data_IF_084439231259
#
_entry.id   IF_084439231259
#
_cell.length_a   1.000
_cell.length_b   1.000
_cell.length_c   1.000
_cell.angle_alpha   90.00
_cell.angle_beta   90.00
_cell.angle_gamma   90.00
#
_symmetry.space_group_name_H-M   'P 1'
#
loop_
_entity.id
_entity.type
_entity.pdbx_description
1 polymer ?
#
# COMPACT_ATOMS: atom_id res chain seq x y z
N UNK A 1 27.99 19.96 -2.60
CA UNK A 1 28.12 19.11 -3.68
C UNK A 1 28.10 17.70 -3.31
N UNK A 2 28.62 17.15 -2.00
CA UNK A 2 28.47 15.43 -2.04
C UNK A 2 26.62 15.03 -1.30
N UNK A 3 26.01 16.43 -0.71
CA UNK A 3 24.78 15.88 -0.16
C UNK A 3 23.90 15.74 -1.03
N UNK A 4 24.15 16.29 -2.06
CA UNK A 4 23.26 16.64 -3.04
C UNK A 4 22.95 15.36 -3.92
N UNK A 5 23.81 14.26 -4.13
CA UNK A 5 24.63 13.17 -4.80
C UNK A 5 23.82 12.30 -3.84
N UNK A 6 23.84 12.27 -2.71
CA UNK A 6 23.21 11.00 -1.95
C UNK A 6 21.68 11.65 -1.74
N UNK A 7 21.10 12.71 -1.72
CA UNK A 7 19.74 12.67 -2.00
C UNK A 7 19.18 12.53 -2.79
N UNK A 8 19.63 12.53 -3.81
CA UNK A 8 19.64 12.05 -5.03
C UNK A 8 19.45 10.16 -5.59
N UNK A 9 20.40 9.79 -4.99
CA UNK A 9 20.36 8.07 -4.95
C UNK A 9 19.79 7.43 -3.87
N UNK A 10 19.18 8.32 -2.83
CA UNK A 10 18.15 8.06 -2.04
C UNK A 10 16.81 8.22 -2.41
N UNK A 11 16.42 9.44 -3.00
CA UNK A 11 14.81 9.18 -3.76
C UNK A 11 14.86 8.05 -4.91
N UNK A 12 16.29 8.16 -5.97
CA UNK A 12 16.18 6.82 -6.74
C UNK A 12 15.78 5.03 -6.14
N UNK A 13 16.24 5.42 -5.53
CA UNK A 13 15.65 4.02 -4.30
C UNK A 13 14.53 3.81 -3.87
N UNK A 14 13.97 4.81 -3.22
CA UNK A 14 12.51 5.06 -3.06
C UNK A 14 11.52 4.72 -4.14
N UNK A 15 11.49 5.50 -5.51
CA UNK A 15 10.67 5.28 -6.97
C UNK A 15 11.23 3.61 -7.11
N UNK A 16 12.70 3.00 -7.11
CA UNK A 16 12.49 1.50 -7.58
C UNK A 16 11.83 0.67 -6.53
N UNK A 17 12.02 1.13 -5.35
CA UNK A 17 11.24 0.19 -4.38
C UNK A 17 9.31 0.05 -4.31
N UNK A 18 9.36 1.62 -4.84
CA UNK A 18 7.41 1.73 -5.37
C UNK A 18 7.18 0.94 -6.41
N UNK A 19 8.29 0.91 -7.29
CA UNK A 19 7.29 0.34 -8.79
C UNK A 19 7.98 -1.45 -8.68
N UNK A 20 8.94 -2.02 -7.84
CA UNK A 20 9.25 -3.23 -7.68
C UNK A 20 7.70 -4.16 -6.42
N UNK A 21 7.21 -2.96 -5.75
CA UNK A 21 6.01 -3.40 -4.63
C UNK A 21 4.96 -3.79 -6.23
N UNK A 22 4.36 -2.79 -6.95
CA UNK A 22 3.34 -2.73 -7.48
C UNK A 22 3.61 -3.84 -8.69
N UNK A 23 4.72 -4.05 -8.93
CA UNK A 23 4.97 -5.29 -10.11
C UNK A 23 5.00 -6.52 -9.54
N UNK A 24 5.66 -6.76 -8.29
CA UNK A 24 5.01 -8.03 -7.33
C UNK A 24 3.87 -8.09 -7.15
N UNK A 25 2.62 -7.18 -6.48
CA UNK A 25 1.48 -7.07 -6.77
C UNK A 25 1.03 -7.17 -8.28
N UNK A 26 0.98 -6.93 -9.24
CA UNK A 26 0.60 -7.42 -10.60
C UNK A 26 1.02 -8.88 -11.45
N UNK A 27 1.80 -9.32 -10.41
CA UNK A 27 2.69 -11.21 -10.52
C UNK A 27 1.43 -11.78 -9.46
N UNK A 28 1.08 -10.93 -8.73
CA UNK A 28 -0.08 -11.78 -7.54
C UNK A 28 -1.44 -11.86 -7.83
N UNK A 29 -1.28 -10.49 -8.18
CA UNK A 29 -3.31 -10.23 -8.26
C UNK A 29 -3.96 -11.21 -9.66
N UNK A 30 -3.26 -12.13 -10.40
CA UNK A 30 -3.81 -12.31 -11.23
C UNK A 30 -3.91 -14.08 -10.66
N UNK A 31 -3.30 -14.38 -9.66
CA UNK A 31 -3.92 -15.50 -9.06
C UNK A 31 -4.53 -15.47 -7.99
N UNK A 32 -5.44 -14.40 -7.81
CA UNK A 32 -6.83 -14.15 -6.86
C UNK A 32 -7.68 -14.29 -7.55
N UNK A 33 -9.08 -14.88 -6.79
CA UNK A 33 -10.26 -15.14 -7.12
C UNK A 33 -10.77 -14.24 -6.75
N UNK A 34 -11.08 -12.97 -7.83
CA UNK A 34 -11.75 -12.22 -7.32
C UNK A 34 -13.68 -11.91 -6.55
N UNK A 35 -13.95 -12.99 -7.18
CA UNK A 35 -15.60 -12.73 -7.31
C UNK A 35 -15.56 -13.62 -5.64
N UNK A 36 -14.61 -14.56 -5.18
CA UNK A 36 -14.58 -15.08 -3.89
C UNK A 36 -13.81 -14.09 -2.98
N UNK A 37 -13.10 -13.08 -3.33
CA UNK A 37 -12.76 -11.94 -2.58
C UNK A 37 -13.94 -11.02 -2.63
N UNK A 38 -14.47 -11.23 -2.92
CA UNK A 38 -15.48 -9.73 -2.79
C UNK A 38 -16.86 -10.47 -2.28
N UNK A 39 -17.10 -11.82 -2.28
CA UNK A 39 -17.74 -12.49 -0.91
C UNK A 39 -17.17 -12.75 0.22
N UNK A 40 -15.84 -12.86 0.51
CA UNK A 40 -15.48 -12.59 1.84
C UNK A 40 -15.17 -11.57 1.84
N UNK A 41 -14.91 -10.40 1.55
CA UNK A 41 -15.00 -9.20 2.26
C UNK A 41 -16.22 -8.91 2.56
N UNK A 42 -17.71 -8.99 2.46
CA UNK A 42 -19.00 -8.50 2.64
C UNK A 42 -19.50 -9.47 3.30
N UNK A 43 -19.27 -10.87 3.79
CA UNK A 43 -19.55 -11.60 4.75
C UNK A 43 -18.83 -12.14 5.95
N UNK A 44 -19.46 -12.79 6.88
CA UNK A 44 -18.65 -13.10 8.26
C UNK A 44 -17.68 -13.87 7.87
N UNK A 45 -17.84 -14.74 7.03
CA UNK A 45 -16.32 -15.76 7.00
C UNK A 45 -15.50 -14.73 5.88
N UNK A 46 -14.48 -14.04 6.64
CA UNK A 46 -13.43 -13.03 5.89
C UNK A 46 -12.48 -13.91 5.81
N UNK A 47 -12.12 -15.05 5.92
CA UNK A 47 -10.99 -15.96 5.81
C UNK A 47 -9.85 -15.59 4.92
N UNK A 48 -10.80 -15.48 3.65
CA UNK A 48 -10.49 -15.41 2.42
C UNK A 48 -9.46 -14.42 2.14
N UNK A 49 -10.90 -13.57 2.64
CA UNK A 49 -9.86 -11.36 2.45
C UNK A 49 -8.89 -11.32 3.20
N UNK A 50 -9.00 -11.95 4.56
CA UNK A 50 -7.87 -11.86 5.20
C UNK A 50 -6.46 -11.99 4.42
N UNK A 51 -6.54 -13.37 4.11
CA UNK A 51 -5.21 -14.09 3.63
C UNK A 51 -4.53 -13.53 2.41
N UNK A 52 -5.59 -12.38 1.65
CA UNK A 52 -5.26 -11.63 0.24
C UNK A 52 -4.61 -10.76 0.97
N UNK A 53 -5.35 -9.63 2.01
CA UNK A 53 -4.77 -8.56 2.60
C UNK A 53 -3.48 -8.97 3.08
N UNK A 54 -3.34 -9.83 3.86
CA UNK A 54 -1.70 -10.70 4.21
C UNK A 54 -0.85 -10.39 3.38
N UNK A 55 -1.13 -11.55 2.33
CA UNK A 55 -0.25 -11.39 1.17
C UNK A 55 0.24 -10.60 0.28
N UNK A 56 -0.39 -9.62 0.02
CA UNK A 56 -0.49 -7.91 0.08
C UNK A 56 0.60 -7.22 0.87
N UNK A 57 0.40 -7.33 2.46
CA UNK A 57 1.13 -6.57 3.02
C UNK A 57 2.36 -7.43 3.03
N UNK A 58 2.42 -9.06 3.19
CA UNK A 58 4.02 -9.63 3.50
C UNK A 58 5.15 -9.18 2.07
N UNK A 59 4.25 -8.97 0.59
CA UNK A 59 4.99 -8.25 0.16
C UNK A 59 5.47 -7.01 -0.33
N UNK A 60 5.08 -6.38 0.57
CA UNK A 60 5.27 -4.85 0.63
C UNK A 60 6.28 -4.86 2.11
N UNK A 61 6.53 -5.61 2.76
CA UNK A 61 7.51 -5.73 4.09
C UNK A 61 8.25 -6.62 3.40
N UNK A 62 8.48 -7.49 2.37
CA UNK A 62 9.52 -7.76 1.34
C UNK A 62 10.14 -7.24 0.41
N UNK A 63 9.92 -5.82 -0.16
CA UNK A 63 9.98 -5.24 -0.72
C UNK A 63 10.77 -3.84 0.03
N UNK A 64 9.84 -3.10 1.01
CA UNK A 64 10.60 -2.16 2.00
C UNK A 64 11.13 -2.82 2.60
N UNK A 65 11.39 -4.06 3.42
CA UNK A 65 12.17 -4.61 4.19
C UNK A 65 12.13 -4.56 5.95
N UNK A 66 10.22 -3.32 5.95
CA UNK A 66 9.55 -2.91 7.58
C UNK A 66 8.27 -2.49 6.55
N UNK A 67 7.41 -2.75 8.34
CA UNK A 67 5.94 -2.47 7.95
C UNK A 67 5.76 -1.26 8.68
N UNK A 68 7.15 -0.44 9.16
CA UNK A 68 6.73 0.78 9.66
C UNK A 68 7.04 1.81 8.76
N UNK A 69 6.78 2.65 8.74
CA UNK A 69 6.80 4.07 7.76
C UNK A 69 6.74 5.49 8.11
N UNK A 70 7.62 6.45 8.16
CA UNK A 70 7.77 7.86 8.75
C UNK A 70 7.97 8.63 7.91
N UNK A 71 8.06 9.71 7.92
CA UNK A 71 8.18 11.41 6.92
C UNK A 71 9.47 11.12 6.70
N UNK A 72 10.47 10.64 7.92
CA UNK A 72 12.12 10.71 7.49
C UNK A 72 12.78 9.70 6.51
N UNK A 73 11.85 8.79 6.09
CA UNK A 73 12.34 8.21 4.77
C UNK A 73 11.14 7.88 3.98
N UNK A 74 10.17 8.37 3.82
CA UNK A 74 8.88 7.81 2.54
C UNK A 74 9.23 9.60 2.71
N UNK A 75 8.60 10.28 1.32
CA UNK A 75 7.33 10.89 0.93
C UNK A 75 6.02 10.46 0.97
N UNK A 76 5.97 9.58 -0.42
CA UNK A 76 4.33 8.83 -0.54
C UNK A 76 4.86 7.44 -0.28
N UNK A 77 4.00 6.67 -0.20
CA UNK A 77 4.41 5.16 -0.18
C UNK A 77 2.62 4.47 -0.47
N UNK A 78 2.57 3.40 -1.27
CA UNK A 78 1.41 2.74 -1.58
C UNK A 78 1.35 1.08 -0.36
N UNK A 79 -0.06 1.40 -0.30
CA UNK A 79 -0.26 0.56 1.18
C UNK A 79 -1.20 -0.25 0.99
N UNK A 80 -1.76 -1.98 0.73
CA UNK A 80 -3.21 -2.16 0.66
C UNK A 80 -3.44 -2.01 1.92
N UNK A 81 -4.88 -1.35 1.74
CA UNK A 81 -5.85 -0.88 3.04
C UNK A 81 -7.04 -2.29 2.53
N UNK A 82 -8.23 -1.82 3.79
CA UNK A 82 -9.64 -2.54 3.50
C UNK A 82 -10.63 -0.83 3.50
N UNK A 83 -11.23 -1.08 2.10
CA UNK A 83 -12.08 0.23 2.21
C UNK A 83 -13.49 -0.10 1.52
N UNK A 84 -14.22 0.95 2.53
CA UNK A 84 -15.93 0.56 2.69
C UNK A 84 -16.56 1.75 1.83
N UNK A 85 -17.08 1.06 0.81
CA UNK A 85 -18.65 2.38 0.86
C UNK A 85 -19.42 2.81 1.69
N UNK A 86 -19.37 4.35 1.95
CA UNK A 86 -19.58 5.08 3.08
C UNK A 86 -21.79 4.74 1.94
N UNK A 87 -21.89 4.47 1.00
CA UNK A 87 -23.40 4.81 0.95
C UNK A 87 -24.12 2.87 0.82
N UNK A 88 -22.90 2.15 0.05
CA UNK A 88 -23.30 0.88 0.23
C UNK A 88 -23.09 -0.32 1.11
N UNK A 89 -21.98 0.50 2.22
CA UNK A 89 -21.38 -0.63 3.10
C UNK A 89 -20.79 -1.78 2.61
N UNK A 90 -20.39 -1.52 1.25
CA UNK A 90 -19.56 -2.57 0.76
C UNK A 90 -18.28 -2.57 1.41
N UNK A 91 -17.23 -3.60 1.20
CA UNK A 91 -15.87 -3.73 1.70
C UNK A 91 -15.28 -4.51 0.74
N UNK A 92 -14.47 -3.85 0.21
CA UNK A 92 -13.21 -4.71 -0.67
C UNK A 92 -11.50 -3.81 0.05
N UNK A 93 -10.94 -4.62 -0.41
CA UNK A 93 -9.31 -4.75 -0.27
C UNK A 93 -8.70 -3.63 -2.02
N UNK A 94 -7.96 -2.87 -1.61
CA UNK A 94 -7.62 -1.60 -2.34
C UNK A 94 -5.88 -1.16 -2.38
N UNK A 95 -5.23 -0.78 -3.11
CA UNK A 95 -4.06 -0.60 -2.66
C UNK A 95 -4.43 1.53 -2.92
N UNK A 96 -3.71 2.11 -2.02
CA UNK A 96 -3.74 3.44 -1.77
C UNK A 96 -2.11 3.98 -1.55
N UNK A 97 -1.86 5.34 -1.57
CA UNK A 97 -1.08 6.21 -1.93
C UNK A 97 -1.12 6.82 -0.69
N UNK A 98 -0.30 7.20 0.31
CA UNK A 98 -0.12 7.40 1.51
C UNK A 98 0.60 8.64 1.24
N UNK A 99 0.56 10.47 1.28
CA UNK A 99 1.20 11.09 1.46
C UNK A 99 1.72 11.26 3.27
N UNK A 100 3.35 10.65 3.22
CA UNK A 100 3.78 10.75 4.70
C UNK A 100 4.15 12.21 5.47
N UNK A 101 4.42 13.07 4.28
CA UNK A 101 5.10 14.61 4.43
C UNK A 101 3.99 15.74 5.01
N UNK A 102 2.30 15.18 4.68
CA UNK A 102 1.47 15.95 4.56
C UNK A 102 1.19 16.42 6.09
N UNK A 103 2.21 17.43 6.62
CA UNK A 103 1.74 18.26 7.54
C UNK A 103 0.33 18.86 7.20
N UNK A 104 -0.90 18.66 7.89
CA UNK A 104 -1.88 18.68 8.37
C UNK A 104 -2.49 20.47 7.97
N UNK A 105 -1.48 21.50 7.64
CA UNK A 105 -1.29 22.98 7.65
C UNK A 105 -2.83 23.43 6.70
N UNK A 106 -3.55 22.60 7.01
CA UNK A 106 -4.96 22.87 5.38
C UNK A 106 -6.09 22.38 6.20
N UNK A 107 -5.98 22.79 7.00
CA UNK A 107 -7.43 23.47 7.52
C UNK A 107 -7.90 24.99 8.55
N UNK A 108 -6.88 25.79 8.01
CA UNK A 108 -7.27 27.30 8.00
C UNK A 108 -7.22 28.00 6.66
N UNK A 109 -8.54 27.79 5.91
CA UNK A 109 -8.99 29.09 5.26
C UNK A 109 -10.47 28.92 4.98
#
# INVERSE_FOLDING_TARGET
MYDNAVKKMQEQSKHSKQESFIERLNYFLPTVDFDKLDESCNSVDNGYAKEILKQMHDILVEVYGTDYFDDSIYEFIEIPVVIQGRESGHIGLGIIALDLESSAEHWKT
#
